data_IF_612036269382
#
_entry.id   IF_612036269382
#
_cell.length_a   1.000
_cell.length_b   1.000
_cell.length_c   1.000
_cell.angle_alpha   90.00
_cell.angle_beta   90.00
_cell.angle_gamma   90.00
#
_symmetry.space_group_name_H-M   'P 1'
#
loop_
_entity.id
_entity.type
_entity.pdbx_description
1 polymer ?
#
# COMPACT_ATOMS: atom_id res chain seq x y z
N UNK A 1 5.98 -6.34 8.86
CA UNK A 1 6.02 -5.41 10.10
C UNK A 1 7.29 -5.54 9.93
N UNK A 2 8.76 -6.12 10.20
CA UNK A 2 9.66 -6.12 9.91
C UNK A 2 11.01 -4.93 9.52
N UNK A 3 10.48 -4.54 8.39
CA UNK A 3 10.42 -3.43 7.48
C UNK A 3 10.14 -2.08 8.24
N UNK A 4 8.88 -2.02 8.28
CA UNK A 4 7.99 -0.64 8.71
C UNK A 4 9.37 -0.63 10.66
N UNK A 5 9.37 -1.66 11.58
CA UNK A 5 10.47 -1.85 12.76
C UNK A 5 11.52 -1.21 12.83
N UNK A 6 12.34 -1.40 11.70
CA UNK A 6 13.68 -0.86 10.94
C UNK A 6 13.79 0.77 10.84
N UNK A 7 12.40 0.64 10.09
CA UNK A 7 12.55 2.50 10.16
C UNK A 7 12.32 3.21 11.13
N UNK A 8 11.23 2.38 11.83
CA UNK A 8 11.10 3.26 12.99
C UNK A 8 12.21 3.85 14.09
N UNK A 9 13.01 2.64 14.02
CA UNK A 9 14.02 2.65 15.33
C UNK A 9 14.88 3.43 14.82
N UNK A 10 15.22 3.59 12.92
CA UNK A 10 16.06 4.77 12.47
C UNK A 10 15.53 6.10 13.27
N UNK A 11 14.12 6.15 12.36
CA UNK A 11 13.30 7.11 13.01
C UNK A 11 13.52 7.90 14.05
N UNK A 12 13.80 7.10 15.18
CA UNK A 12 13.66 7.42 16.74
C UNK A 12 14.88 7.81 17.09
N UNK A 13 15.93 7.27 16.89
CA UNK A 13 17.13 7.68 16.83
C UNK A 13 17.60 8.82 16.30
N UNK A 14 16.81 9.48 15.03
CA UNK A 14 17.56 10.51 14.31
C UNK A 14 16.24 11.77 14.66
N UNK A 15 15.02 11.10 15.41
CA UNK A 15 14.57 12.83 15.46
C UNK A 15 14.61 13.37 16.58
N UNK A 16 14.35 14.90 15.82
CA UNK A 16 14.42 15.89 17.02
C UNK A 16 13.59 16.81 16.94
N UNK A 17 13.36 17.67 18.32
CA UNK A 17 12.06 18.47 18.15
C UNK A 17 11.41 19.29 17.35
N UNK A 18 13.03 19.94 16.70
CA UNK A 18 12.85 20.78 15.29
C UNK A 18 13.01 19.93 14.03
N UNK A 19 13.25 18.87 14.28
CA UNK A 19 13.52 18.17 12.87
C UNK A 19 12.79 16.88 12.87
N UNK A 20 11.57 16.53 13.25
CA UNK A 20 10.92 15.55 13.72
C UNK A 20 11.30 14.53 12.42
N UNK A 21 11.13 12.76 12.64
CA UNK A 21 10.96 11.91 11.90
C UNK A 21 9.84 10.82 11.31
N UNK A 22 9.20 10.89 10.44
CA UNK A 22 8.21 9.83 10.58
C UNK A 22 8.33 8.70 9.42
N UNK A 23 7.81 7.23 9.28
CA UNK A 23 7.77 6.56 8.75
C UNK A 23 6.60 6.04 7.62
N UNK A 24 6.93 6.06 6.26
CA UNK A 24 5.91 5.52 5.65
C UNK A 24 5.65 4.28 5.26
N UNK A 25 4.43 3.51 5.54
CA UNK A 25 4.65 2.34 5.46
C UNK A 25 4.09 2.15 3.80
N UNK A 26 4.80 1.79 2.65
CA UNK A 26 4.57 1.53 1.40
C UNK A 26 3.85 0.45 1.12
N UNK A 27 2.87 0.51 0.45
CA UNK A 27 2.14 -0.55 -0.23
C UNK A 27 2.24 -0.36 -1.75
N UNK A 28 3.21 -0.77 -2.49
CA UNK A 28 3.37 -1.02 -4.05
C UNK A 28 2.34 -1.65 -4.98
N UNK A 29 2.24 -1.35 -5.93
CA UNK A 29 0.84 -1.63 -7.20
C UNK A 29 1.34 -3.43 -6.98
N UNK A 30 1.71 -4.51 -6.65
CA UNK A 30 1.81 -5.71 -6.99
C UNK A 30 2.51 -6.15 -8.55
N UNK A 31 2.79 -7.27 -8.30
CA UNK A 31 3.53 -7.79 -10.38
C UNK A 31 2.00 -8.09 -10.93
N UNK A 32 0.82 -8.19 -10.06
CA UNK A 32 0.07 -8.42 -10.90
C UNK A 32 -1.41 -7.10 -11.47
N UNK A 33 -2.00 -7.13 -12.20
CA UNK A 33 -2.54 -6.55 -12.69
C UNK A 33 -4.61 -6.91 -13.19
N UNK A 34 -5.06 -6.14 -11.71
CA UNK A 34 -6.46 -6.63 -12.18
C UNK A 34 -7.42 -5.90 -13.05
N UNK A 35 -6.81 -4.84 -13.86
CA UNK A 35 -7.21 -3.94 -15.09
C UNK A 35 -7.06 -4.45 -16.54
N UNK A 36 -6.00 -5.32 -16.49
CA UNK A 36 -5.19 -5.80 -17.82
C UNK A 36 -5.36 -7.30 -17.89
N UNK A 37 -5.66 -7.64 -19.14
CA UNK A 37 -5.58 -9.57 -19.25
C UNK A 37 -3.54 -9.55 -19.73
N UNK A 38 -3.17 -10.47 -18.90
CA UNK A 38 -1.71 -10.64 -19.25
C UNK A 38 -1.61 -11.51 -20.55
N UNK A 39 -2.67 -11.82 -21.11
CA UNK A 39 -2.65 -12.75 -22.35
C UNK A 39 -3.02 -11.96 -22.96
N UNK A 40 -2.15 -12.14 -24.26
CA UNK A 40 -2.64 -11.00 -25.48
C UNK A 40 -3.97 -11.45 -26.84
N UNK A 41 -4.01 -12.85 -26.33
CA UNK A 41 -5.22 -13.75 -27.24
C UNK A 41 -6.41 -13.81 -26.29
N UNK A 42 -6.30 -13.51 -25.38
CA UNK A 42 -7.66 -13.43 -24.14
C UNK A 42 -7.83 -12.22 -23.43
N UNK A 43 -8.38 -10.70 -23.97
CA UNK A 43 -8.31 -9.70 -23.44
C UNK A 43 -9.61 -10.20 -22.40
N UNK A 44 -10.25 -10.90 -22.10
CA UNK A 44 -11.17 -10.76 -20.77
C UNK A 44 -10.48 -11.86 -19.45
N UNK A 45 -9.86 -12.42 -20.03
CA UNK A 45 -8.30 -13.07 -18.84
C UNK A 45 -8.20 -12.47 -17.55
N UNK A 46 -8.10 -12.51 -16.45
CA UNK A 46 -7.37 -11.66 -15.57
C UNK A 46 -6.98 -12.76 -14.54
N UNK A 47 -5.51 -12.70 -13.99
CA UNK A 47 -4.87 -13.37 -13.13
C UNK A 47 -4.85 -13.20 -11.74
N UNK A 48 -5.41 -12.25 -11.42
CA UNK A 48 -5.88 -11.56 -10.06
C UNK A 48 -7.33 -11.11 -10.06
N UNK A 49 -8.28 -11.46 -9.20
CA UNK A 49 -9.27 -10.70 -8.38
C UNK A 49 -9.26 -9.95 -7.60
N UNK A 50 -10.54 -8.81 -7.30
CA UNK A 50 -10.04 -7.79 -6.79
C UNK A 50 -9.85 -8.03 -4.89
N UNK A 51 -10.74 -9.18 -5.03
CA UNK A 51 -10.76 -9.61 -3.22
C UNK A 51 -9.63 -10.20 -2.85
N UNK A 52 -8.85 -10.96 -4.12
CA UNK A 52 -7.52 -11.48 -3.64
C UNK A 52 -6.74 -9.95 -3.40
N UNK A 53 -6.33 -9.34 -3.87
CA UNK A 53 -5.65 -7.77 -4.02
C UNK A 53 -5.99 -7.06 -2.68
N UNK A 54 -7.55 -7.34 -2.40
CA UNK A 54 -7.87 -6.63 -0.97
C UNK A 54 -7.62 -7.15 0.29
N UNK A 55 -7.26 -9.04 0.26
CA UNK A 55 -6.31 -9.50 1.07
C UNK A 55 -5.37 -9.73 1.41
N UNK A 56 -4.45 -9.26 0.09
CA UNK A 56 -2.93 -8.95 0.18
C UNK A 56 -2.15 -7.65 0.53
N UNK A 57 -3.41 -6.39 0.40
CA UNK A 57 -3.49 -5.10 1.05
C UNK A 57 -3.33 -4.94 2.24
N UNK A 58 -4.79 -6.10 2.60
CA UNK A 58 -4.83 -5.82 4.35
C UNK A 58 -3.74 -6.23 5.00
N UNK A 59 -3.54 -7.89 4.57
CA UNK A 59 -2.11 -8.01 5.54
C UNK A 59 -1.23 -7.39 5.61
N UNK A 60 -0.51 -6.50 4.32
CA UNK A 60 0.13 -5.45 4.19
C UNK A 60 -0.14 -4.42 4.78
N UNK A 61 -0.87 -3.87 5.21
CA UNK A 61 -1.62 -2.66 5.70
C UNK A 61 -1.10 -3.03 7.31
N UNK A 62 -1.97 -3.92 7.95
CA UNK A 62 -1.65 -4.53 9.41
C UNK A 62 -0.58 -4.61 9.58
N UNK A 63 0.70 -5.47 8.45
CA UNK A 63 1.96 -5.39 9.22
C UNK A 63 3.00 -4.39 9.03
N UNK A 64 2.12 -3.37 8.42
CA UNK A 64 3.15 -2.00 8.49
C UNK A 64 2.66 -0.93 9.60
N UNK A 65 1.12 -1.05 9.77
CA UNK A 65 1.05 -0.18 11.45
C UNK A 65 1.18 -0.88 12.41
N UNK A 66 1.34 -2.24 12.51
CA UNK A 66 2.12 -3.01 13.54
C UNK A 66 3.69 -2.53 13.33
N UNK A 67 4.08 -2.60 12.73
CA UNK A 67 5.83 -2.18 12.36
C UNK A 67 6.16 -0.60 13.14
N UNK A 68 4.55 0.41 13.45
CA UNK A 68 4.95 1.72 13.51
C UNK A 68 5.34 2.70 12.53
N UNK A 69 3.72 2.56 11.46
CA UNK A 69 4.27 2.99 10.12
C UNK A 69 3.23 4.34 10.74
N UNK A 70 3.51 5.72 10.37
CA UNK A 70 2.83 7.10 10.63
C UNK A 70 2.31 7.55 9.77
N UNK A 71 2.44 7.00 7.95
CA UNK A 71 1.39 7.00 7.43
C UNK A 71 1.32 5.73 6.14
N UNK A 72 0.34 5.51 5.88
CA UNK A 72 0.23 4.73 4.60
C UNK A 72 0.45 5.33 3.04
N UNK A 73 1.39 4.85 2.23
CA UNK A 73 1.60 5.47 0.87
C UNK A 73 1.34 4.33 -0.17
N UNK A 74 -0.05 4.46 -0.86
CA UNK A 74 -0.53 3.48 -1.81
C UNK A 74 0.81 4.21 -2.94
N UNK A 75 1.37 3.56 -3.40
CA UNK A 75 3.17 4.20 -4.48
C UNK A 75 2.79 2.97 -5.76
N UNK A 76 3.66 3.96 -6.69
CA UNK A 76 4.03 3.10 -8.27
C UNK A 76 2.38 3.02 -8.53
N UNK A 77 1.40 3.68 -8.66
CA UNK A 77 0.38 3.32 -9.02
C UNK A 77 0.20 3.43 -10.61
N UNK A 78 0.14 2.07 -11.54
CA UNK A 78 -0.18 2.12 -12.76
C UNK A 78 -1.37 1.84 -13.00
N UNK A 79 -2.08 0.53 -12.42
CA UNK A 79 -3.16 0.37 -12.48
C UNK A 79 -4.58 0.65 -11.39
N UNK A 80 -5.47 1.08 -11.63
CA UNK A 80 -6.17 2.18 -10.88
C UNK A 80 -7.35 1.13 -10.53
N UNK A 81 -7.26 0.28 -10.55
CA UNK A 81 -8.56 -1.03 -10.18
C UNK A 81 -7.76 -1.61 -9.09
N UNK A 82 -5.89 -2.22 -9.16
CA UNK A 82 -5.48 -2.27 -7.76
C UNK A 82 -5.34 -1.47 -7.19
N UNK A 83 -5.29 0.46 -7.38
CA UNK A 83 -5.16 1.03 -6.24
C UNK A 83 -6.48 1.51 -5.35
N UNK A 84 -7.37 0.57 -5.89
CA UNK A 84 -8.73 1.05 -5.59
C UNK A 84 -9.35 -0.38 -4.47
N UNK A 85 -8.40 -1.67 -4.73
CA UNK A 85 -8.32 -2.27 -3.65
C UNK A 85 -7.58 -2.18 -2.64
N UNK A 86 -6.44 -1.48 -2.88
CA UNK A 86 -5.78 -1.03 -1.95
C UNK A 86 -6.24 -0.28 -0.92
N UNK A 87 -6.78 1.04 -1.91
CA UNK A 87 -7.57 1.68 -1.05
C UNK A 87 -8.88 1.22 0.02
N UNK A 88 -9.29 0.49 -0.70
CA UNK A 88 -10.36 -0.62 0.03
C UNK A 88 -9.79 -0.93 1.13
N UNK A 89 -8.71 -2.20 0.84
CA UNK A 89 -8.35 -2.81 2.43
C UNK A 89 -7.82 -1.51 3.25
N UNK A 90 -6.73 -0.45 3.02
CA UNK A 90 -6.77 0.09 3.77
C UNK A 90 -7.36 0.48 4.94
N UNK A 91 -8.48 1.26 4.05
CA UNK A 91 -9.72 1.86 4.68
C UNK A 91 -10.48 0.55 5.72
N UNK A 92 -10.93 -0.65 4.95
CA UNK A 92 -10.91 -1.82 5.99
C UNK A 92 -10.69 -2.32 7.51
N UNK A 93 -9.13 -2.40 7.06
CA UNK A 93 -7.85 -2.13 8.17
C UNK A 93 -8.36 -1.56 9.43
N UNK A 94 -8.28 -0.08 8.91
CA UNK A 94 -8.70 0.98 9.90
C UNK A 94 -10.01 1.08 10.23
N UNK A 95 -10.92 0.32 10.09
CA UNK A 95 -12.24 -0.30 10.39
C UNK A 95 -12.10 -1.04 11.64
N UNK A 96 -11.63 -2.11 10.97
CA UNK A 96 -11.45 -3.21 11.77
C UNK A 96 -10.79 -3.16 13.04
N UNK A 97 -9.72 -2.48 12.98
CA UNK A 97 -8.70 -2.46 14.25
C UNK A 97 -8.30 -1.19 14.82
N UNK A 98 -9.79 0.24 14.51
CA UNK A 98 -9.99 1.08 15.22
C UNK A 98 -8.41 1.92 15.16
N UNK A 99 -7.92 2.05 13.87
CA UNK A 99 -6.88 2.99 13.69
C UNK A 99 -7.30 3.76 12.43
N UNK A 100 -6.69 4.91 12.65
CA UNK A 100 -6.39 5.72 11.44
C UNK A 100 -5.22 6.63 11.26
N UNK A 101 -4.66 6.45 10.25
CA UNK A 101 -3.38 7.11 9.60
C UNK A 101 -3.74 7.37 8.67
N UNK A 102 -3.11 8.88 7.87
CA UNK A 102 -3.04 9.33 6.60
C UNK A 102 -2.45 8.74 5.65
N UNK A 103 -3.37 8.89 4.80
CA UNK A 103 -3.19 8.22 3.57
C UNK A 103 -2.45 9.25 1.88
N UNK A 104 -1.47 8.54 1.50
CA UNK A 104 -0.87 9.41 0.49
C UNK A 104 -1.00 8.22 -0.72
N UNK A 105 -1.03 8.92 -1.84
CA UNK A 105 -1.40 8.29 -3.46
C UNK A 105 -0.36 8.77 -4.22
N UNK A 106 0.48 7.96 -4.91
CA UNK A 106 1.45 8.29 -5.79
C UNK A 106 1.36 7.35 -6.89
N UNK A 107 0.76 8.46 -8.28
CA UNK A 107 0.60 7.41 -9.54
C UNK A 107 1.63 7.91 -10.18
N UNK A 108 1.66 7.00 -11.08
CA UNK A 108 2.73 6.94 -12.16
C UNK A 108 2.22 7.00 -13.90
N UNK A 109 2.21 8.08 -14.52
CA UNK A 109 2.28 8.65 -15.73
C UNK A 109 3.30 7.88 -16.43
N UNK A 110 2.89 7.27 -17.71
CA UNK A 110 3.89 6.73 -18.58
C UNK A 110 3.55 8.02 -19.70
N UNK A 111 4.56 8.30 -20.73
CA UNK A 111 4.54 9.10 -21.74
C UNK A 111 3.88 7.67 -23.04
N UNK A 112 2.83 8.41 -23.52
CA UNK A 112 2.05 7.32 -24.37
C UNK A 112 2.67 8.01 -25.94
#
# INVERSE_FOLDING_TARGET
VESARLAREACDEFSTKDKPRFVAGVIGPTSRTCSLSPDVNDPGFRNVSFDELVGVYMESTRGLIEGGSDIILIETIFDTLNAKAAIFAVQQVFEDDDVELPIMISGTITDA
#
